data_IF_966021890404
#
_entry.id   IF_966021890404
#
_cell.length_a   1.000
_cell.length_b   1.000
_cell.length_c   1.000
_cell.angle_alpha   90.00
_cell.angle_beta   90.00
_cell.angle_gamma   90.00
#
_symmetry.space_group_name_H-M   'P 1'
#
loop_
_entity.id
_entity.type
_entity.pdbx_description
1 polymer ?
#
# COMPACT_ATOMS: atom_id res chain seq x y z
N UNK A 1 -14.00 6.14 -0.27
CA UNK A 1 -13.73 5.57 0.77
C UNK A 1 -12.24 5.42 1.40
N UNK A 2 -12.24 5.20 1.92
CA UNK A 2 -10.61 4.43 2.47
C UNK A 2 -10.26 3.03 2.25
N UNK A 3 -8.90 3.09 1.78
CA UNK A 3 -8.35 1.90 1.41
C UNK A 3 -7.50 1.68 2.74
N UNK A 4 -7.63 0.51 3.88
CA UNK A 4 -6.81 0.15 4.63
C UNK A 4 -5.78 -0.54 4.33
N UNK A 5 -4.57 -0.60 4.75
CA UNK A 5 -3.26 -1.03 4.29
C UNK A 5 -2.74 -1.53 5.58
N UNK A 6 -1.78 -2.59 5.51
CA UNK A 6 -0.49 -3.26 6.38
C UNK A 6 0.22 -3.46 5.81
N UNK A 7 1.83 -3.73 6.61
CA UNK A 7 2.78 -4.15 5.99
C UNK A 7 2.59 -5.58 6.45
N UNK A 8 2.74 -6.95 5.24
CA UNK A 8 2.79 -8.48 5.85
C UNK A 8 3.42 -8.71 6.71
N UNK A 9 4.92 -7.90 7.02
CA UNK A 9 6.11 -8.19 8.07
C UNK A 9 5.65 -7.45 9.28
N UNK A 10 4.24 -7.16 9.39
CA UNK A 10 3.75 -6.65 11.07
C UNK A 10 2.77 -7.91 11.55
N UNK A 11 2.97 -9.05 10.71
CA UNK A 11 2.06 -10.13 10.72
C UNK A 11 3.30 -11.14 11.36
N UNK A 12 3.94 -10.34 12.50
CA UNK A 12 4.91 -11.41 13.55
C UNK A 12 4.49 -12.54 13.32
N UNK A 13 5.15 -14.02 12.96
CA UNK A 13 5.19 -14.82 13.94
C UNK A 13 4.83 -14.96 15.10
N UNK A 14 4.04 -15.76 15.61
CA UNK A 14 3.90 -16.30 16.98
C UNK A 14 4.09 -17.32 17.33
N UNK A 15 3.77 -17.97 18.22
CA UNK A 15 3.79 -19.78 18.47
C UNK A 15 3.00 -20.60 18.09
N UNK A 16 2.34 -20.13 17.03
CA UNK A 16 0.31 -20.59 16.71
C UNK A 16 1.21 -21.52 15.46
N UNK A 17 0.12 -22.35 15.43
CA UNK A 17 0.56 -23.52 13.64
C UNK A 17 -0.05 -22.95 12.71
N UNK A 18 -0.17 -21.39 12.75
CA UNK A 18 -1.29 -20.97 11.22
C UNK A 18 0.22 -19.86 11.25
N UNK A 19 0.70 -19.56 10.00
CA UNK A 19 1.20 -17.80 9.69
C UNK A 19 0.26 -17.06 10.30
N UNK A 20 0.60 -15.68 11.21
CA UNK A 20 -0.73 -15.22 11.39
C UNK A 20 -1.18 -13.82 10.31
N UNK A 21 -0.25 -14.30 8.99
CA UNK A 21 -0.72 -13.02 7.71
C UNK A 21 -2.29 -13.82 7.63
N UNK A 22 -2.14 -15.40 7.56
CA UNK A 22 -3.06 -16.26 6.99
C UNK A 22 -4.16 -16.04 8.06
N UNK A 23 -3.85 -15.20 9.17
CA UNK A 23 -5.21 -15.79 10.13
C UNK A 23 -5.46 -14.07 9.71
N UNK A 24 -4.68 -13.06 9.58
CA UNK A 24 -5.71 -11.59 9.82
C UNK A 24 -5.73 -11.83 8.54
N UNK A 25 -5.46 -12.17 7.04
CA UNK A 25 -6.02 -11.68 6.00
C UNK A 25 -8.11 -12.64 6.41
N UNK A 26 -7.99 -13.99 6.71
CA UNK A 26 -8.99 -14.29 6.86
C UNK A 26 -10.11 -13.40 7.41
N UNK A 27 -9.92 -13.11 8.74
CA UNK A 27 -10.50 -11.88 9.63
C UNK A 27 -10.99 -10.87 9.11
N UNK A 28 -9.98 -10.22 8.60
CA UNK A 28 -10.35 -8.61 7.07
C UNK A 28 -11.59 -9.45 6.35
N UNK A 29 -11.07 -10.41 5.50
CA UNK A 29 -12.22 -10.98 4.37
C UNK A 29 -13.61 -10.71 4.73
N UNK A 30 -13.48 -11.67 6.03
CA UNK A 30 -15.08 -12.31 6.94
C UNK A 30 -15.72 -10.51 7.49
N UNK A 31 -14.91 -9.78 7.90
CA UNK A 31 -15.49 -8.47 8.66
C UNK A 31 -15.81 -7.90 7.37
N UNK A 32 -15.30 -7.72 6.03
CA UNK A 32 -15.67 -7.23 4.86
C UNK A 32 -16.95 -7.86 3.88
N UNK A 33 -17.24 -9.04 3.94
CA UNK A 33 -18.11 -9.69 3.71
C UNK A 33 -19.32 -9.41 4.30
N UNK A 34 -19.08 -9.43 5.92
CA UNK A 34 -19.97 -9.15 7.01
C UNK A 34 -20.60 -7.67 6.67
N UNK A 35 -19.99 -6.99 6.54
CA UNK A 35 -20.44 -5.37 6.46
C UNK A 35 -20.89 -5.70 5.53
N UNK A 36 -20.43 -5.87 4.03
CA UNK A 36 -21.18 -5.31 2.32
C UNK A 36 -22.36 -6.53 2.32
N UNK A 37 -22.78 -7.67 3.34
CA UNK A 37 -24.01 -8.00 3.40
C UNK A 37 -24.63 -6.96 3.79
N UNK A 38 -24.31 -6.36 4.98
CA UNK A 38 -25.24 -5.87 6.03
C UNK A 38 -25.70 -4.02 5.24
N UNK A 39 -24.43 -3.54 4.56
CA UNK A 39 -24.51 -2.25 3.94
C UNK A 39 -24.40 -2.25 2.26
N UNK A 40 -25.64 -3.25 1.38
CA UNK A 40 -25.28 -3.32 0.10
C UNK A 40 -24.93 -2.24 -0.59
N UNK A 41 -25.71 -0.78 -0.02
CA UNK A 41 -25.29 0.43 -1.21
C UNK A 41 -24.28 0.89 -0.73
N UNK A 42 -23.62 0.57 0.26
CA UNK A 42 -22.17 1.58 0.55
C UNK A 42 -21.55 -0.03 0.92
N UNK A 43 -20.95 -0.81 0.02
CA UNK A 43 -19.86 -1.75 -0.12
C UNK A 43 -18.58 -0.94 1.19
N UNK A 44 -17.38 -1.70 1.49
CA UNK A 44 -16.17 -1.19 2.00
C UNK A 44 -15.14 -1.15 0.63
N UNK A 45 -14.59 -0.40 0.95
CA UNK A 45 -13.33 -0.63 -0.10
C UNK A 45 -12.75 -1.31 -0.31
N UNK A 46 -11.85 -1.71 -0.90
CA UNK A 46 -10.67 -2.75 -0.55
C UNK A 46 -9.70 -2.34 0.36
N UNK A 47 -9.17 -4.00 0.24
CA UNK A 47 -7.86 -3.38 1.39
C UNK A 47 -6.45 -3.72 0.61
N UNK A 48 -5.23 -3.30 1.39
CA UNK A 48 -3.92 -3.61 0.27
C UNK A 48 -3.27 -4.02 1.72
N UNK A 49 -2.63 -4.87 0.87
CA UNK A 49 -1.09 -5.33 1.61
C UNK A 49 0.13 -5.02 1.09
N UNK A 50 0.73 -4.41 2.03
CA UNK A 50 2.51 -3.93 1.62
C UNK A 50 3.71 -5.01 2.16
N UNK A 51 4.03 -5.27 0.81
CA UNK A 51 5.45 -6.02 0.60
C UNK A 51 6.59 -5.28 0.65
N UNK A 52 7.73 -5.95 1.43
CA UNK A 52 9.05 -5.37 1.31
C UNK A 52 10.00 -6.33 0.73
N UNK A 53 10.18 -5.37 -0.42
CA UNK A 53 10.78 -6.44 -1.98
C UNK A 53 11.99 -6.36 -1.44
N UNK A 54 12.84 -6.11 -0.24
CA UNK A 54 13.85 -6.13 -0.34
C UNK A 54 15.02 -7.67 0.22
N UNK A 55 15.95 -8.08 -0.45
CA UNK A 55 16.68 -9.41 -0.57
C UNK A 55 16.66 -9.67 0.88
N UNK A 56 16.95 -9.10 1.89
CA UNK A 56 16.78 -9.04 3.20
C UNK A 56 14.94 -9.79 3.90
N UNK A 57 14.13 -9.53 3.02
CA UNK A 57 12.83 -10.37 3.64
C UNK A 57 13.20 -11.59 3.14
N UNK A 58 13.50 -12.57 4.15
CA UNK A 58 13.21 -14.38 4.03
C UNK A 58 12.01 -14.29 4.21
N UNK A 59 11.07 -13.98 4.28
CA UNK A 59 9.53 -14.39 4.21
C UNK A 59 8.81 -14.27 2.82
N UNK A 60 9.41 -13.22 2.08
CA UNK A 60 9.07 -12.62 0.68
C UNK A 60 7.76 -14.17 0.60
N UNK A 61 8.53 -14.99 -0.13
CA UNK A 61 7.71 -15.93 -0.83
C UNK A 61 6.82 -16.57 -0.22
N UNK A 62 6.72 -17.01 1.20
CA UNK A 62 5.73 -17.48 1.94
C UNK A 62 4.57 -15.99 1.82
N UNK A 63 4.64 -15.15 2.32
CA UNK A 63 3.70 -14.11 2.42
C UNK A 63 3.01 -13.88 0.83
N UNK A 64 3.70 -13.91 -0.30
CA UNK A 64 3.04 -13.98 -1.29
C UNK A 64 2.40 -15.23 -1.62
N UNK A 65 3.02 -16.19 -1.29
CA UNK A 65 1.65 -17.48 -1.58
C UNK A 65 0.28 -16.78 -0.59
N UNK A 66 0.87 -16.67 0.52
CA UNK A 66 -0.41 -16.31 1.39
C UNK A 66 -1.12 -15.51 0.77
N UNK A 67 -1.07 -14.07 0.40
CA UNK A 67 -1.70 -12.98 -0.30
C UNK A 67 -2.22 -13.47 -1.83
N UNK A 68 -1.55 -14.47 -2.00
CA UNK A 68 -2.29 -15.53 -3.57
C UNK A 68 -3.50 -15.90 -3.56
N UNK A 69 -3.34 -17.02 -2.11
CA UNK A 69 -4.82 -17.43 -1.28
C UNK A 69 -5.85 -16.60 -1.20
N UNK A 70 -5.64 -15.65 -0.71
CA UNK A 70 -6.40 -14.53 0.14
C UNK A 70 -6.67 -13.77 -1.32
N UNK A 71 -6.22 -13.99 -2.62
CA UNK A 71 -7.28 -12.99 -3.53
C UNK A 71 -6.57 -11.74 -3.15
N UNK A 72 -5.49 -11.00 -2.57
CA UNK A 72 -5.14 -9.84 -1.75
C UNK A 72 -5.53 -8.84 -3.03
N UNK A 73 -6.45 -7.55 -3.23
CA UNK A 73 -6.70 -7.20 -4.61
C UNK A 73 -5.94 -6.18 -4.40
N UNK A 74 -5.15 -5.24 -3.27
CA UNK A 74 -4.03 -4.51 -3.85
C UNK A 74 -2.37 -4.55 -2.99
N UNK A 75 -1.67 -5.02 -3.68
CA UNK A 75 -0.55 -4.84 -3.06
C UNK A 75 0.50 -3.67 -3.31
N UNK A 76 0.95 -2.95 -2.17
CA UNK A 76 1.98 -2.26 -2.17
C UNK A 76 3.49 -2.73 -2.09
N UNK A 77 4.22 -2.62 -2.99
CA UNK A 77 5.80 -2.95 -2.97
C UNK A 77 6.47 -1.74 -2.37
N UNK A 78 7.49 -2.48 -2.03
CA UNK A 78 8.43 -1.80 -1.32
C UNK A 78 9.91 -2.29 -1.27
N UNK A 79 10.84 -1.42 -1.42
CA UNK A 79 12.31 -1.27 -1.13
C UNK A 79 12.66 -2.01 -2.99
N UNK A 80 12.41 -1.85 -3.55
CA UNK A 80 12.55 -3.11 -4.81
C UNK A 80 11.29 -3.18 -6.00
N UNK A 81 11.78 -3.49 -6.99
CA UNK A 81 10.68 -3.88 -7.80
C UNK A 81 11.22 -4.41 -8.78
N UNK A 82 10.16 -6.10 -8.54
CA UNK A 82 10.44 -7.26 -8.94
C UNK A 82 8.89 -8.26 -10.04
N UNK A 83 9.66 -8.41 -10.94
CA UNK A 83 8.89 -9.12 -11.96
C UNK A 83 7.57 -9.84 -11.03
N UNK A 84 8.33 -10.49 -10.61
CA UNK A 84 7.60 -12.33 -9.91
C UNK A 84 7.01 -11.84 -9.09
N UNK A 85 7.08 -10.89 -7.92
CA UNK A 85 5.76 -10.22 -7.20
C UNK A 85 4.73 -9.53 -7.77
N UNK A 86 4.84 -8.80 -8.88
CA UNK A 86 3.61 -8.01 -9.66
C UNK A 86 3.20 -9.52 -10.14
N UNK A 87 3.88 -10.39 -10.62
CA UNK A 87 3.01 -11.79 -11.35
C UNK A 87 2.34 -12.51 -10.92
N UNK A 88 2.48 -12.20 -9.15
CA UNK A 88 2.29 -13.30 -8.43
C UNK A 88 0.83 -12.18 -8.21
N UNK A 89 1.13 -11.04 -8.04
CA UNK A 89 -0.18 -10.08 -7.69
C UNK A 89 -1.30 -10.26 -8.53
N UNK A 90 -0.73 -9.93 -10.07
CA UNK A 90 -1.68 -10.47 -10.95
C UNK A 90 -2.33 -12.08 -11.38
N UNK A 91 -2.09 -12.53 -10.56
CA UNK A 91 -1.99 -14.43 -11.00
C UNK A 91 -3.38 -14.38 -10.13
N UNK A 92 -3.56 -13.18 -8.90
CA UNK A 92 -5.16 -13.49 -8.60
C UNK A 92 -5.76 -12.74 -8.33
N UNK A 93 -5.46 -11.19 -9.49
CA UNK A 93 -6.61 -10.18 -9.50
C UNK A 93 -5.92 -9.22 -9.12
N UNK A 94 -5.39 -9.74 -8.36
CA UNK A 94 -4.41 -7.84 -7.82
C UNK A 94 -3.94 -7.03 -8.33
N UNK A 95 -3.87 -5.70 -8.02
CA UNK A 95 -3.07 -4.59 -8.86
C UNK A 95 -2.15 -4.58 -7.58
N UNK A 96 -0.84 -3.65 -8.10
CA UNK A 96 0.48 -3.85 -7.58
C UNK A 96 0.84 -1.63 -8.13
N UNK A 97 0.53 -1.34 -6.49
CA UNK A 97 0.93 0.36 -6.30
C UNK A 97 2.59 -0.04 -5.90
N UNK A 98 3.59 0.74 -6.53
CA UNK A 98 4.64 0.23 -6.15
C UNK A 98 5.59 1.88 -5.85
N UNK A 99 5.99 1.93 -4.17
CA UNK A 99 6.52 2.80 -3.47
C UNK A 99 7.64 3.77 -4.77
N UNK A 100 7.71 5.04 -4.60
CA UNK A 100 8.80 5.52 -5.28
C UNK A 100 9.17 6.51 -4.68
N UNK A 101 10.74 7.14 -4.51
CA UNK A 101 10.90 7.97 -4.29
C UNK A 101 11.27 9.53 -5.32
N UNK A 102 11.49 8.74 -7.11
CA UNK A 102 11.99 9.72 -7.73
C UNK A 102 11.08 9.44 -9.16
N UNK A 103 11.16 10.21 -10.30
CA UNK A 103 11.01 9.61 -11.83
C UNK A 103 11.45 8.45 -12.39
N UNK A 104 13.10 8.03 -11.69
CA UNK A 104 13.85 7.08 -11.75
C UNK A 104 13.08 5.73 -11.84
N UNK A 105 12.59 5.99 -10.57
CA UNK A 105 12.26 4.45 -9.86
C UNK A 105 10.56 4.34 -10.46
N UNK A 106 10.03 5.37 -10.52
CA UNK A 106 8.60 5.47 -10.56
C UNK A 106 8.72 4.89 -12.66
N UNK A 107 9.61 5.12 -13.87
CA UNK A 107 9.89 4.61 -14.80
C UNK A 107 10.19 3.14 -14.55
N UNK A 108 11.22 2.77 -13.93
CA UNK A 108 11.70 1.32 -13.69
C UNK A 108 10.20 0.35 -13.14
N UNK A 109 9.46 1.13 -12.15
CA UNK A 109 8.59 0.59 -11.45
C UNK A 109 7.29 -0.14 -12.73
N UNK A 110 7.03 0.79 -13.50
CA UNK A 110 5.81 0.72 -14.58
C UNK A 110 6.39 -0.69 -15.33
N UNK A 111 7.72 -0.50 -15.90
CA UNK A 111 8.53 -1.33 -16.95
C UNK A 111 8.79 -2.57 -16.31
N UNK A 112 8.49 -3.16 -15.00
CA UNK A 112 8.08 -4.03 -14.37
C UNK A 112 6.75 -4.33 -13.86
N UNK A 113 6.33 -4.09 -14.33
CA UNK A 113 4.66 -4.61 -14.65
C UNK A 113 3.88 -4.03 -13.48
N UNK A 114 4.41 -2.73 -12.51
CA UNK A 114 3.31 -2.23 -11.74
C UNK A 114 2.56 -1.40 -12.45
N UNK A 115 0.69 -1.67 -12.07
CA UNK A 115 -0.55 -0.85 -12.36
C UNK A 115 -0.33 0.58 -11.65
N UNK A 116 -0.08 1.40 -10.61
CA UNK A 116 -0.04 2.35 -10.19
C UNK A 116 1.58 2.53 -9.41
N UNK A 117 1.29 3.68 -8.85
CA UNK A 117 2.64 4.20 -7.82
C UNK A 117 2.29 4.78 -6.82
N UNK A 118 2.90 4.80 -5.42
CA UNK A 118 2.84 5.82 -4.53
C UNK A 118 3.91 6.51 -4.44
N UNK A 119 3.61 7.83 -4.50
CA UNK A 119 5.11 9.04 -4.86
C UNK A 119 5.01 9.31 -2.83
N UNK A 120 6.29 8.73 -2.80
CA UNK A 120 7.25 8.84 -1.15
C UNK A 120 7.68 10.04 -1.45
N UNK A 121 7.28 11.58 -1.40
CA UNK A 121 7.71 12.30 -1.15
C UNK A 121 7.96 13.14 -0.20
N UNK A 122 9.35 14.51 -0.63
CA UNK A 122 9.87 15.09 0.86
C UNK A 122 8.70 15.37 2.19
N UNK A 123 8.68 14.59 3.42
CA UNK A 123 7.82 14.73 4.40
C UNK A 123 6.94 13.73 4.41
N UNK A 124 7.58 12.63 3.79
CA UNK A 124 6.81 11.15 4.57
C UNK A 124 7.63 11.04 5.28
N UNK A 125 6.93 10.13 6.16
CA UNK A 125 7.87 9.24 7.25
C UNK A 125 8.83 8.11 6.53
N UNK A 126 9.41 7.33 7.11
CA UNK A 126 10.40 6.34 6.98
C UNK A 126 11.62 6.35 6.19
N UNK A 127 11.53 5.95 4.62
CA UNK A 127 13.19 6.01 3.31
C UNK A 127 12.27 6.92 2.66
N UNK A 128 11.76 8.27 3.30
CA UNK A 128 11.28 9.82 2.09
C UNK A 128 12.31 9.75 1.10
N UNK A 129 11.73 10.26 0.31
CA UNK A 129 12.14 11.19 -1.24
C UNK A 129 12.32 12.04 -0.78
N UNK A 130 13.61 13.15 -1.17
CA UNK A 130 13.96 14.42 -1.15
C UNK A 130 13.33 15.49 -1.96
N UNK A 131 12.58 14.58 -2.72
CA UNK A 131 11.74 15.51 -4.04
C UNK A 131 10.24 16.19 -3.19
N UNK A 132 9.95 17.42 -3.90
CA UNK A 132 8.97 18.27 -3.29
C UNK A 132 7.84 17.41 -3.93
N UNK A 133 6.66 17.38 -3.09
CA UNK A 133 5.10 16.87 -4.31
C UNK A 133 4.61 17.13 -5.07
N UNK A 134 4.95 18.56 -5.08
CA UNK A 134 4.74 19.37 -5.87
C UNK A 134 5.48 19.11 -7.56
N UNK A 135 6.72 18.44 -7.05
CA UNK A 135 7.41 18.58 -8.16
C UNK A 135 7.46 16.92 -9.00
N UNK A 136 7.51 16.32 -7.67
CA UNK A 136 7.50 14.43 -8.00
C UNK A 136 6.11 14.28 -8.61
N UNK A 137 4.81 14.51 -7.95
CA UNK A 137 3.29 14.29 -8.82
C UNK A 137 3.77 14.78 -10.28
N UNK A 138 4.30 16.54 -10.52
CA UNK A 138 4.37 16.89 -11.85
C UNK A 138 5.09 16.06 -12.75
N UNK A 139 6.02 15.77 -12.92
CA UNK A 139 7.14 15.13 -13.29
C UNK A 139 7.09 13.58 -13.61
N UNK A 140 5.70 13.03 -12.86
CA UNK A 140 5.63 11.42 -13.50
C UNK A 140 3.70 11.62 -14.05
N UNK A 141 3.13 12.70 -14.41
CA UNK A 141 2.15 13.37 -14.72
C UNK A 141 2.42 13.47 -16.21
N UNK A 142 3.61 13.75 -16.55
CA UNK A 142 4.40 13.68 -18.39
C UNK A 142 3.98 12.71 -18.84
N UNK A 143 3.94 11.38 -17.99
CA UNK A 143 4.22 10.18 -18.70
C UNK A 143 3.75 9.36 -18.45
N UNK A 144 3.07 9.43 -16.97
CA UNK A 144 2.22 8.44 -16.48
C UNK A 144 0.45 8.64 -16.07
N UNK A 145 0.04 8.18 -16.49
CA UNK A 145 -1.97 8.58 -16.67
C UNK A 145 -2.26 7.18 -15.43
N UNK A 146 -1.79 6.27 -14.96
CA UNK A 146 -2.61 5.23 -14.81
C UNK A 146 -2.19 6.08 -12.69
N UNK A 147 -2.67 5.04 -12.01
CA UNK A 147 -3.24 5.59 -10.31
C UNK A 147 -1.60 5.85 -9.60
N UNK A 148 -2.17 7.23 -8.85
CA UNK A 148 -1.32 7.64 -8.30
C UNK A 148 -1.31 8.23 -6.96
N UNK A 149 -0.94 7.61 -6.00
CA UNK A 149 -1.01 8.28 -4.79
C UNK A 149 0.22 8.88 -4.21
N UNK A 150 -0.20 9.88 -3.43
CA UNK A 150 0.73 11.17 -2.85
C UNK A 150 1.24 11.00 -1.16
N UNK A 151 2.40 10.53 -0.98
CA UNK A 151 2.74 10.03 0.63
C UNK A 151 3.67 11.20 0.91
N UNK A 152 3.63 12.15 1.83
CA UNK A 152 4.19 13.36 2.65
C UNK A 152 3.45 14.29 3.06
N UNK A 153 3.39 14.35 4.25
CA UNK A 153 2.71 15.49 5.03
C UNK A 153 1.03 15.45 4.42
N UNK A 154 0.77 13.96 4.46
CA UNK A 154 -0.67 14.16 4.54
C UNK A 154 -1.38 13.71 5.40
N UNK A 155 -2.23 14.18 6.13
CA UNK A 155 -2.72 14.68 7.44
C UNK A 155 -3.83 15.22 7.75
N UNK A 156 -4.71 15.72 6.61
CA UNK A 156 -5.91 16.44 7.05
C UNK A 156 -6.72 16.33 5.38
N UNK A 157 -7.60 16.86 5.35
CA UNK A 157 -8.53 17.09 4.17
C UNK A 157 -8.26 17.85 3.48
N UNK A 158 -7.78 18.68 3.74
CA UNK A 158 -7.05 19.84 2.79
C UNK A 158 -5.86 19.67 1.96
N UNK A 159 -4.83 18.49 3.10
CA UNK A 159 -4.07 17.77 2.16
C UNK A 159 -4.05 17.21 0.91
N UNK A 160 -5.29 16.50 1.74
CA UNK A 160 -5.57 15.67 0.31
C UNK A 160 -6.44 16.06 -0.46
N UNK A 161 -7.08 17.16 -0.87
CA UNK A 161 -6.85 17.94 -2.01
C UNK A 161 -6.04 18.96 -2.34
N UNK A 162 -4.90 19.25 -1.77
CA UNK A 162 -4.04 19.64 -2.45
C UNK A 162 -3.12 18.59 -3.06
N UNK A 163 -3.11 17.58 -2.84
CA UNK A 163 -2.55 16.24 -3.62
C UNK A 163 -3.28 16.20 -4.89
N UNK A 164 -5.17 16.31 -4.97
CA UNK A 164 -5.84 16.18 -6.07
C UNK A 164 -5.14 17.14 -6.73
N UNK A 165 -5.34 18.52 -6.43
CA UNK A 165 -5.31 19.43 -6.84
C UNK A 165 -3.68 19.41 -7.74
N UNK A 166 -2.65 18.75 -7.40
CA UNK A 166 -1.68 18.80 -7.86
C UNK A 166 -1.63 17.65 -8.91
N UNK A 167 -2.56 16.47 -9.11
CA UNK A 167 -2.79 15.37 -10.47
C UNK A 167 -2.59 13.97 -9.16
N UNK A 168 -2.57 14.23 -8.04
CA UNK A 168 -2.80 12.56 -7.26
C UNK A 168 -4.05 12.18 -7.44
N UNK A 169 -4.16 11.18 -7.43
CA UNK A 169 -5.41 10.31 -7.34
C UNK A 169 -5.67 10.01 -5.80
N UNK A 170 -4.94 9.85 -5.52
CA UNK A 170 -4.84 9.38 -3.78
C UNK A 170 -4.21 9.94 -2.89
N UNK A 171 -4.25 10.40 -1.74
CA UNK A 171 -3.45 10.50 -0.88
C UNK A 171 -2.71 9.03 0.30
N UNK A 172 -1.63 8.90 0.71
CA UNK A 172 -1.33 7.69 1.44
C UNK A 172 -1.03 8.24 2.79
N UNK A 173 -1.61 7.91 4.20
CA UNK A 173 -1.07 8.47 5.25
C UNK A 173 -0.92 7.19 6.27
N UNK A 174 -0.55 7.72 7.05
CA UNK A 174 -0.31 6.67 8.06
C UNK A 174 -0.32 7.54 9.41
N UNK A 175 0.12 8.21 10.13
CA UNK A 175 0.28 9.17 11.23
C UNK A 175 -0.98 9.35 11.87
N UNK A 176 -2.00 9.48 11.32
CA UNK A 176 -3.39 10.02 12.04
C UNK A 176 -3.65 8.02 12.52
N UNK A 177 -3.72 7.51 11.80
CA UNK A 177 -3.95 5.86 12.39
C UNK A 177 -3.26 5.29 12.84
N UNK A 178 -2.17 5.58 13.65
CA UNK A 178 -1.43 5.37 14.25
C UNK A 178 -1.75 6.08 15.97
N UNK A 179 -2.45 7.20 15.98
CA UNK A 179 -2.70 8.08 17.15
C UNK A 179 -4.25 7.35 17.29
N UNK A 180 -4.68 6.30 16.64
CA UNK A 180 -6.33 5.66 17.35
C UNK A 180 -6.21 4.92 18.30
N UNK A 181 -7.06 4.47 18.62
CA UNK A 181 -7.22 3.53 20.06
C UNK A 181 -7.30 2.29 19.34
N UNK A 182 -7.54 2.24 17.94
CA UNK A 182 -7.62 0.99 17.60
C UNK A 182 -6.07 0.36 16.80
N UNK A 183 -5.35 1.40 17.33
CA UNK A 183 -3.64 1.02 16.45
C UNK A 183 -3.04 0.07 17.82
N UNK A 184 -2.63 -1.14 18.06
CA UNK A 184 -1.82 -1.40 18.73
C UNK A 184 -0.30 -1.33 18.44
N UNK A 185 0.09 -0.04 19.24
CA UNK A 185 1.24 0.97 19.52
C UNK A 185 1.16 1.01 20.63
N UNK A 186 2.93 1.14 20.87
CA UNK A 186 2.83 1.67 21.89
C UNK A 186 3.03 3.09 22.68
N UNK A 187 2.31 3.19 23.91
CA UNK A 187 2.31 5.04 23.96
C UNK A 187 3.08 6.00 23.80
N UNK A 188 4.65 5.59 23.31
CA UNK A 188 5.17 6.44 23.48
C UNK A 188 6.10 6.72 22.03
N UNK A 189 5.00 5.82 21.35
CA UNK A 189 5.80 6.10 19.77
C UNK A 189 5.61 7.31 18.86
#
# INVERSE_FOLDING_TARGET
GIVGSFPALNAREGAGEHPLLDTWLTEIREELDRHNQANPDTPAAPFAVNQIVHRSNERLERDLEICVKHEVPIWITSLGARVEVNEAAHSCGGIVMHDIINNRFAKKAIEKGADGLVAVAAGAGGHAGQQSPFALVREIREWFDGPLALSGSIATGESLLGARAMGADLGYTGSPFIATDEANADQGY
#
